data_IF_629880196833
#
_entry.id   IF_629880196833
#
_cell.length_a   1.000
_cell.length_b   1.000
_cell.length_c   1.000
_cell.angle_alpha   90.00
_cell.angle_beta   90.00
_cell.angle_gamma   90.00
#
_symmetry.space_group_name_H-M   'P 1'
#
loop_
_entity.id
_entity.type
_entity.pdbx_description
1 polymer ?
#
# COMPACT_ATOMS: atom_id res chain seq x y z
N UNK A 1 5.31 -36.86 4.76
CA UNK A 1 6.13 -36.11 5.98
C UNK A 1 5.20 -35.07 6.54
N UNK A 2 4.95 -34.54 7.33
CA UNK A 2 4.16 -32.88 7.76
C UNK A 2 5.60 -32.41 7.94
N UNK A 3 5.79 -31.61 7.82
CA UNK A 3 6.98 -30.66 7.87
C UNK A 3 6.91 -30.23 9.49
N UNK A 4 8.11 -30.32 9.82
CA UNK A 4 7.64 -29.70 11.39
C UNK A 4 6.95 -28.53 11.38
N UNK A 5 6.10 -28.26 12.74
CA UNK A 5 5.50 -26.90 13.29
C UNK A 5 6.80 -25.90 13.18
N UNK A 6 7.03 -25.46 12.74
CA UNK A 6 8.59 -24.32 12.58
C UNK A 6 7.75 -23.14 13.35
N UNK A 7 7.48 -22.68 14.45
CA UNK A 7 6.71 -22.71 15.51
C UNK A 7 7.19 -20.79 15.20
N UNK A 8 6.97 -19.87 14.44
CA UNK A 8 7.27 -18.69 14.34
C UNK A 8 8.03 -17.85 15.36
N UNK A 9 9.12 -17.67 15.55
CA UNK A 9 9.95 -17.17 16.88
C UNK A 9 10.34 -15.51 16.98
N UNK A 10 9.85 -15.11 15.61
CA UNK A 10 10.34 -13.78 15.60
C UNK A 10 9.57 -13.39 14.44
N UNK A 11 8.94 -11.64 14.79
CA UNK A 11 7.94 -10.98 14.26
C UNK A 11 8.89 -9.57 14.07
N UNK A 12 8.53 -8.95 12.76
CA UNK A 12 8.46 -7.84 12.46
C UNK A 12 6.87 -6.87 12.63
N UNK A 13 6.72 -5.91 13.62
CA UNK A 13 5.34 -5.46 13.45
C UNK A 13 5.61 -3.62 13.07
N UNK A 14 5.01 -3.56 11.62
CA UNK A 14 4.81 -2.22 10.89
C UNK A 14 3.86 -1.31 11.23
N UNK A 15 3.99 -0.51 12.66
CA UNK A 15 2.68 -0.12 13.37
C UNK A 15 2.94 1.61 12.61
N UNK A 16 1.74 1.58 11.80
CA UNK A 16 1.49 2.61 10.89
C UNK A 16 0.43 3.51 12.00
N UNK A 17 1.21 4.57 11.90
CA UNK A 17 0.88 6.19 12.88
C UNK A 17 0.19 7.22 11.96
N UNK A 18 -0.81 8.27 12.51
CA UNK A 18 -1.10 8.94 10.87
C UNK A 18 -2.36 9.60 11.19
N UNK A 19 -3.11 9.88 10.73
CA UNK A 19 -4.73 9.98 9.96
C UNK A 19 -5.41 9.39 9.46
N UNK A 20 -4.36 8.08 8.69
CA UNK A 20 -4.97 7.00 7.91
C UNK A 20 -5.10 5.61 8.62
N UNK A 21 -4.18 5.76 10.13
CA UNK A 21 -3.88 4.54 10.89
C UNK A 21 -5.15 4.13 12.43
N UNK A 22 -4.82 3.49 12.54
CA UNK A 22 -5.32 3.17 13.71
C UNK A 22 -5.06 3.52 15.04
N UNK A 23 -3.86 3.81 15.02
CA UNK A 23 -2.85 4.65 15.93
C UNK A 23 -2.69 6.04 15.90
N UNK A 24 -3.18 7.04 15.89
CA UNK A 24 -3.61 8.32 15.41
C UNK A 24 -2.35 8.96 16.12
N UNK A 25 -1.83 8.72 17.23
CA UNK A 25 -0.47 9.23 17.70
C UNK A 25 0.84 8.44 17.70
N UNK A 26 2.16 8.71 17.86
CA UNK A 26 3.65 8.24 18.09
C UNK A 26 3.50 8.24 19.47
N UNK A 27 3.34 8.05 20.32
CA UNK A 27 2.94 7.61 21.77
C UNK A 27 1.91 6.41 22.06
N UNK A 28 0.26 6.48 21.72
CA UNK A 28 -0.48 5.32 21.55
C UNK A 28 0.70 4.30 20.91
N UNK A 29 1.23 4.37 19.68
CA UNK A 29 2.00 3.21 18.80
C UNK A 29 3.15 2.92 19.52
N UNK A 30 3.92 3.75 20.27
CA UNK A 30 4.94 2.75 21.38
C UNK A 30 4.47 2.29 22.44
N UNK A 31 3.45 2.59 23.09
CA UNK A 31 2.86 2.33 24.11
C UNK A 31 2.17 0.97 23.57
N UNK A 32 1.55 0.59 22.75
CA UNK A 32 1.64 -0.52 21.98
C UNK A 32 2.43 -1.62 21.78
N UNK A 33 3.40 -0.91 20.86
CA UNK A 33 4.71 -2.04 20.87
C UNK A 33 5.14 -2.10 22.19
N UNK A 34 5.58 -1.71 22.90
CA UNK A 34 5.83 -2.08 24.56
C UNK A 34 5.49 -2.92 25.08
N UNK A 35 3.52 -3.09 24.58
CA UNK A 35 3.28 -4.29 25.59
C UNK A 35 2.87 -5.56 24.47
N UNK A 36 3.24 -5.48 23.44
CA UNK A 36 3.25 -6.53 22.15
C UNK A 36 4.48 -6.88 22.42
N UNK A 37 5.84 -5.99 22.82
CA UNK A 37 7.14 -6.88 22.86
C UNK A 37 7.24 -7.78 24.49
N UNK A 38 6.47 -7.27 25.55
CA UNK A 38 6.40 -7.84 26.42
C UNK A 38 5.64 -9.45 26.47
N UNK A 39 4.48 -9.22 26.19
CA UNK A 39 4.04 -10.35 25.70
C UNK A 39 4.86 -11.62 24.83
N UNK A 40 5.62 -10.87 23.95
CA UNK A 40 6.54 -11.71 22.76
C UNK A 40 7.11 -12.71 23.84
N UNK A 41 8.08 -11.70 24.34
CA UNK A 41 8.88 -12.11 25.39
C UNK A 41 8.30 -12.98 26.54
N UNK A 42 7.16 -13.18 27.07
CA UNK A 42 6.98 -13.88 28.24
C UNK A 42 6.74 -15.24 27.41
N UNK A 43 6.49 -15.38 25.72
CA UNK A 43 6.34 -16.15 25.49
C UNK A 43 7.68 -17.39 24.15
N UNK A 44 8.38 -16.14 24.78
CA UNK A 44 9.89 -16.52 24.24
C UNK A 44 10.18 -16.30 22.64
N UNK A 45 9.44 -15.24 22.61
CA UNK A 45 9.39 -14.73 21.01
C UNK A 45 10.33 -13.70 20.90
N UNK A 46 10.74 -13.02 19.40
CA UNK A 46 11.08 -11.11 19.63
C UNK A 46 10.61 -10.39 18.66
N UNK A 47 10.06 -9.74 18.80
CA UNK A 47 9.31 -8.61 18.08
C UNK A 47 10.31 -7.14 17.69
N UNK A 48 10.37 -7.00 16.76
CA UNK A 48 10.63 -5.85 16.47
C UNK A 48 9.94 -4.76 15.87
N UNK A 49 9.42 -3.63 15.92
CA UNK A 49 8.68 -2.69 16.09
C UNK A 49 9.43 -1.59 15.16
N UNK A 50 8.87 -1.59 13.75
CA UNK A 50 8.73 -0.48 13.25
C UNK A 50 7.50 0.78 12.82
N UNK A 51 7.66 2.07 13.56
CA UNK A 51 6.70 2.75 13.52
C UNK A 51 6.77 3.84 11.70
N UNK A 52 5.72 3.37 11.32
CA UNK A 52 5.59 4.59 9.86
C UNK A 52 4.85 5.00 9.85
N UNK A 53 4.88 6.35 8.77
CA UNK A 53 3.93 7.73 8.76
C UNK A 53 2.44 6.65 8.05
N UNK A 54 1.35 7.30 8.15
CA UNK A 54 0.52 7.04 7.45
C UNK A 54 -0.41 8.52 7.35
N UNK A 55 0.05 9.36 7.32
CA UNK A 55 -0.34 11.09 7.17
C UNK A 55 -1.31 11.14 5.52
N UNK A 56 -0.72 10.14 4.99
CA UNK A 56 -0.77 10.04 3.54
C UNK A 56 -0.78 8.23 3.29
N UNK A 57 -1.75 8.08 2.35
CA UNK A 57 -1.70 6.36 1.34
C UNK A 57 -0.26 6.66 1.22
N UNK A 58 0.21 5.24 0.80
CA UNK A 58 1.45 4.34 1.07
C UNK A 58 1.05 4.12 -0.58
N UNK A 59 2.32 4.72 -1.14
CA UNK A 59 2.24 4.31 -2.96
C UNK A 59 1.15 5.29 -3.37
N UNK A 60 0.71 4.65 -4.77
CA UNK A 60 0.03 5.68 -5.51
C UNK A 60 -1.47 4.73 -5.95
N UNK A 61 -1.40 3.33 -5.43
CA UNK A 61 -2.98 2.66 -5.84
C UNK A 61 -3.93 2.05 -4.51
N UNK A 62 -5.00 2.19 -4.80
CA UNK A 62 -5.97 1.59 -4.19
C UNK A 62 -7.07 0.46 -4.47
N UNK A 63 -6.72 -0.76 -3.97
CA UNK A 63 -7.41 -1.61 -5.02
C UNK A 63 -6.61 -2.91 -5.82
N UNK A 64 -7.07 -4.34 -5.65
CA UNK A 64 -6.60 -5.29 -5.77
C UNK A 64 -5.58 -5.61 -6.88
N UNK A 65 -6.13 -4.97 -7.56
CA UNK A 65 -5.17 -5.28 -9.44
C UNK A 65 -4.08 -3.84 -9.32
N UNK A 66 -4.66 -2.79 -9.22
CA UNK A 66 -3.71 -2.25 -9.23
C UNK A 66 -2.67 -1.69 -8.30
N UNK A 67 -2.67 -2.41 -6.82
CA UNK A 67 -2.03 -2.81 -5.62
C UNK A 67 -0.95 -4.06 -6.41
N UNK A 68 -1.24 -4.95 -7.04
CA UNK A 68 -0.74 -5.98 -8.05
C UNK A 68 0.45 -5.31 -8.77
N UNK A 69 0.06 -4.11 -9.32
CA UNK A 69 0.48 -3.82 -10.44
C UNK A 69 1.52 -3.02 -10.15
N UNK A 70 1.27 -2.46 -9.15
CA UNK A 70 2.55 -1.28 -8.34
C UNK A 70 3.85 -2.39 -7.67
N UNK A 71 3.13 -3.21 -6.91
CA UNK A 71 3.83 -4.20 -6.43
C UNK A 71 4.77 -4.64 -7.39
N UNK A 72 4.27 -5.50 -8.75
CA UNK A 72 5.31 -5.70 -9.41
C UNK A 72 6.54 -4.66 -9.92
N UNK A 73 5.92 -3.37 -10.36
CA UNK A 73 7.10 -2.02 -10.87
C UNK A 73 7.38 -1.98 -9.66
N UNK A 74 7.47 -1.93 -8.20
CA UNK A 74 8.38 -1.93 -7.09
C UNK A 74 9.60 -3.27 -6.90
N UNK A 75 8.93 -4.12 -7.57
CA UNK A 75 10.06 -5.47 -7.54
C UNK A 75 10.57 -5.39 -8.97
N UNK A 76 10.43 -4.29 -9.86
CA UNK A 76 11.03 -4.30 -11.08
C UNK A 76 12.82 -2.92 -10.82
N UNK A 77 12.01 -2.35 -9.16
CA UNK A 77 13.13 -1.29 -8.89
C UNK A 77 12.67 0.00 -9.36
N UNK A 78 11.89 -0.04 -10.07
CA UNK A 78 10.69 1.34 -10.01
C UNK A 78 9.75 1.38 -8.85
N UNK A 79 8.54 2.20 -9.04
CA UNK A 79 7.42 2.45 -8.42
C UNK A 79 7.22 3.35 -7.82
N UNK A 80 6.49 3.62 -6.18
CA UNK A 80 6.87 4.80 -5.89
C UNK A 80 7.72 4.74 -4.75
N UNK A 81 8.18 5.64 -4.21
CA UNK A 81 9.48 6.42 -3.46
C UNK A 81 9.63 5.73 -1.87
N UNK A 82 8.16 6.32 -1.66
CA UNK A 82 7.49 5.59 0.10
C UNK A 82 7.52 3.99 -0.25
N UNK A 83 6.94 3.52 -1.01
CA UNK A 83 6.74 1.97 -0.91
C UNK A 83 8.05 1.16 -1.19
N UNK A 84 8.93 2.15 -1.71
CA UNK A 84 9.88 1.02 -2.13
C UNK A 84 11.10 1.51 -0.79
N UNK A 85 10.85 2.61 0.26
CA UNK A 85 11.45 3.03 1.52
C UNK A 85 11.16 2.48 2.26
N UNK A 86 9.78 2.00 2.33
CA UNK A 86 9.10 0.79 3.15
C UNK A 86 9.82 -0.20 2.98
N UNK A 87 9.36 -1.27 1.95
CA UNK A 87 10.02 -2.37 1.61
C UNK A 87 11.74 -2.33 1.78
N UNK A 88 12.19 -1.86 2.14
CA UNK A 88 14.02 -1.13 2.19
C UNK A 88 14.14 -1.25 3.61
N UNK A 89 13.38 -0.48 4.73
CA UNK A 89 13.00 -0.63 6.01
C UNK A 89 12.55 -1.85 6.68
N UNK A 90 11.43 -2.50 6.22
CA UNK A 90 10.56 -3.88 6.90
C UNK A 90 11.42 -5.14 6.41
N UNK A 91 11.84 -4.77 5.04
CA UNK A 91 13.02 -6.09 4.25
C UNK A 91 14.17 -5.87 5.34
N UNK A 92 14.80 -5.23 5.66
CA UNK A 92 16.04 -5.14 5.96
C UNK A 92 15.94 -5.41 7.55
N UNK A 93 15.45 -5.29 7.75
CA UNK A 93 14.87 -5.85 9.26
C UNK A 93 14.70 -7.12 9.40
N UNK A 94 13.36 -7.92 8.49
CA UNK A 94 13.64 -9.25 8.72
C UNK A 94 14.72 -10.01 8.16
N UNK A 95 15.33 -9.10 7.63
CA UNK A 95 16.58 -10.28 7.08
C UNK A 95 17.66 -10.37 8.59
N UNK A 96 17.61 -9.24 8.98
CA UNK A 96 18.24 -9.31 10.07
C UNK A 96 17.77 -10.23 11.46
N UNK A 97 16.49 -10.28 11.72
CA UNK A 97 15.74 -11.16 12.76
C UNK A 97 16.02 -12.69 11.85
N UNK A 98 16.11 -12.76 11.00
CA UNK A 98 16.02 -14.11 9.93
C UNK A 98 17.59 -14.73 9.77
N UNK A 99 18.32 -14.00 10.82
CA UNK A 99 19.72 -14.28 10.41
C UNK A 99 20.22 -14.14 9.28
N UNK A 100 19.97 -13.77 8.07
CA UNK A 100 20.09 -13.26 6.76
C UNK A 100 21.42 -11.97 6.76
N UNK A 101 21.09 -11.15 7.34
CA UNK A 101 21.98 -9.74 7.39
C UNK A 101 22.56 -9.77 8.98
N UNK A 102 24.04 -8.92 9.06
CA UNK A 102 24.32 -8.46 10.62
C UNK A 102 23.29 -7.35 10.78
N UNK A 103 23.29 -6.41 10.14
CA UNK A 103 22.72 -5.00 10.57
C UNK A 103 21.37 -4.54 9.95
N UNK A 104 20.92 -3.74 9.81
CA UNK A 104 19.37 -3.09 9.25
C UNK A 104 20.13 -2.99 7.64
N UNK A 105 21.36 -1.95 7.88
CA UNK A 105 21.80 -1.54 6.43
C UNK A 105 22.32 -2.61 6.00
N UNK A 106 23.19 -3.96 6.42
CA UNK A 106 23.61 -4.82 5.31
C UNK A 106 22.05 -5.40 5.11
N UNK A 107 20.79 -5.47 5.62
CA UNK A 107 20.08 -5.95 5.16
C UNK A 107 19.21 -4.81 3.77
N UNK A 108 18.89 -3.94 4.31
CA UNK A 108 18.53 -3.07 3.30
C UNK A 108 19.39 -3.08 1.76
N UNK A 109 20.63 -3.05 2.06
CA UNK A 109 21.57 -3.03 0.80
C UNK A 109 21.55 -4.57 0.13
N UNK A 110 21.03 -5.52 0.78
CA UNK A 110 20.45 -6.79 0.30
C UNK A 110 19.13 -6.92 -0.96
N UNK A 111 18.30 -6.25 0.00
CA UNK A 111 16.96 -5.82 -0.52
C UNK A 111 17.17 -4.78 -1.89
N UNK A 112 18.21 -3.54 -2.03
CA UNK A 112 17.66 -3.22 -3.19
C UNK A 112 18.96 -3.76 -4.12
N UNK A 113 19.97 -4.84 -3.84
CA UNK A 113 20.68 -5.84 -4.85
C UNK A 113 19.48 -6.70 -5.97
N UNK A 114 18.63 -7.35 -4.63
CA UNK A 114 17.46 -8.04 -5.11
C UNK A 114 16.56 -7.61 -5.82
N UNK A 115 16.46 -6.23 -5.81
CA UNK A 115 14.94 -4.95 -6.79
C UNK A 115 16.05 -5.16 -7.67
N UNK A 116 17.53 -5.10 -7.61
CA UNK A 116 18.12 -4.24 -8.99
C UNK A 116 18.59 -5.24 -9.75
N UNK A 117 18.81 -6.73 -9.43
CA UNK A 117 19.03 -8.35 -10.39
C UNK A 117 17.63 -8.24 -10.54
N UNK A 118 16.90 -8.32 -10.08
CA UNK A 118 15.69 -8.83 -10.62
C UNK A 118 15.30 -10.32 -9.95
N UNK A 119 15.92 -10.93 -9.04
CA UNK A 119 15.58 -11.70 -7.90
C UNK A 119 14.12 -11.41 -7.37
N UNK A 120 14.14 -10.26 -6.49
CA UNK A 120 13.11 -10.13 -5.73
C UNK A 120 11.52 -10.77 -6.77
N UNK A 121 11.34 -10.16 -7.92
CA UNK A 121 10.83 -10.49 -9.08
C UNK A 121 10.40 -11.84 -10.02
N UNK A 122 11.46 -12.45 -9.85
CA UNK A 122 11.15 -14.18 -10.52
C UNK A 122 11.13 -15.00 -8.76
N UNK A 123 11.52 -14.54 -7.45
CA UNK A 123 10.98 -15.12 -6.26
C UNK A 123 9.59 -15.09 -6.35
N UNK A 124 8.71 -13.60 -6.83
CA UNK A 124 7.17 -13.13 -6.42
C UNK A 124 6.80 -14.30 -7.79
N UNK A 125 7.44 -14.38 -8.71
CA UNK A 125 6.85 -15.22 -10.10
C UNK A 125 6.69 -16.56 -9.54
N UNK A 126 7.58 -17.61 -8.71
CA UNK A 126 7.69 -18.53 -8.01
C UNK A 126 6.82 -18.69 -7.17
N UNK A 127 5.87 -17.50 -6.33
CA UNK A 127 4.85 -17.09 -5.11
C UNK A 127 3.87 -17.50 -6.06
N UNK A 128 3.61 -16.86 -6.91
CA UNK A 128 2.51 -16.67 -7.76
C UNK A 128 1.82 -18.38 -8.54
N UNK A 129 3.61 -18.64 -9.48
CA UNK A 129 3.20 -20.03 -9.63
C UNK A 129 2.62 -21.21 -8.59
N UNK A 130 3.34 -21.27 -7.51
CA UNK A 130 3.54 -21.77 -5.95
C UNK A 130 1.81 -21.83 -5.77
N UNK A 131 1.21 -20.95 -5.58
CA UNK A 131 -0.41 -20.87 -5.13
C UNK A 131 -1.21 -20.84 -6.43
N UNK A 132 -0.98 -20.85 -7.63
CA UNK A 132 -1.77 -21.50 -8.09
C UNK A 132 -2.27 -20.45 -9.53
N UNK A 133 -1.36 -19.15 -9.25
CA UNK A 133 -1.85 -17.73 -10.08
C UNK A 133 -1.04 -18.15 -11.42
N UNK A 134 -0.84 -17.33 -12.97
CA UNK A 134 -0.65 -17.32 -13.84
C UNK A 134 0.73 -16.10 -13.17
N UNK A 135 2.02 -16.47 -13.59
CA UNK A 135 3.72 -16.18 -13.29
C UNK A 135 3.35 -14.92 -14.31
N UNK A 136 2.88 -15.34 -15.68
CA UNK A 136 2.92 -14.05 -16.74
C UNK A 136 2.33 -12.94 -16.31
N UNK A 137 1.78 -12.45 -14.81
CA UNK A 137 1.77 -11.18 -14.23
C UNK A 137 3.21 -10.50 -13.84
N UNK A 138 3.88 -11.22 -13.69
CA UNK A 138 5.62 -10.69 -13.61
C UNK A 138 5.73 -10.29 -14.91
N UNK A 139 5.58 -10.61 -15.68
CA UNK A 139 6.31 -9.88 -17.61
C UNK A 139 4.86 -8.68 -17.81
N UNK A 140 4.03 -9.16 -17.99
CA UNK A 140 2.34 -8.08 -18.71
C UNK A 140 1.53 -8.11 -17.59
N UNK A 141 1.45 -7.24 -16.55
CA UNK A 141 0.25 -7.08 -15.74
C UNK A 141 -0.87 -6.85 -16.35
N UNK A 142 -1.25 -5.85 -17.76
CA UNK A 142 -1.65 -5.21 -18.09
C UNK A 142 -2.83 -6.75 -18.71
N UNK A 143 -2.34 -7.88 -19.53
CA UNK A 143 -2.62 -8.61 -19.62
C UNK A 143 -3.29 -9.78 -19.12
N UNK A 144 -2.72 -9.74 -17.83
CA UNK A 144 -3.44 -10.84 -16.74
C UNK A 144 -4.23 -10.41 -15.34
N UNK A 145 -3.65 -9.31 -15.65
CA UNK A 145 -4.90 -8.39 -14.60
C UNK A 145 -5.60 -8.39 -15.10
N UNK A 146 -7.18 -8.54 -14.11
CA UNK A 146 -8.53 -7.81 -14.65
C UNK A 146 -8.31 -6.22 -14.55
N UNK A 147 -9.67 -5.81 -15.74
CA UNK A 147 -9.63 -4.19 -15.48
C UNK A 147 -10.54 -4.12 -15.60
N UNK A 148 -10.89 -2.91 -15.16
CA UNK A 148 -12.38 -2.08 -14.90
C UNK A 148 -13.03 -1.76 -16.54
N UNK A 149 -14.41 -1.73 -16.36
CA UNK A 149 -15.10 -1.30 -17.52
C UNK A 149 -14.65 0.16 -17.78
N UNK A 150 -15.00 1.15 -17.09
CA UNK A 150 -14.46 2.23 -16.65
C UNK A 150 -13.80 2.76 -15.77
N UNK A 151 -13.36 4.19 -16.29
CA UNK A 151 -12.40 4.73 -15.91
C UNK A 151 -13.15 6.50 -16.12
N UNK A 152 -13.02 6.72 -14.75
CA UNK A 152 -13.21 8.37 -14.67
C UNK A 152 -12.25 8.89 -13.87
N UNK A 153 -11.68 9.61 -14.43
CA UNK A 153 -10.86 11.16 -14.32
C UNK A 153 -11.24 12.14 -13.30
N UNK A 154 -10.76 12.45 -12.36
CA UNK A 154 -11.23 14.15 -10.87
C UNK A 154 -9.77 14.70 -11.17
N UNK A 155 -10.01 16.16 -11.88
CA UNK A 155 -8.86 17.00 -11.14
C UNK A 155 -9.38 17.66 -10.29
N UNK A 156 -8.02 17.80 -9.00
CA UNK A 156 -8.74 18.19 -7.63
C UNK A 156 -7.81 20.03 -8.32
N UNK A 157 -8.50 20.81 -7.52
CA UNK A 157 -8.16 22.11 -7.51
C UNK A 157 -6.97 22.84 -7.52
N UNK A 158 -6.39 23.92 -8.57
CA UNK A 158 -4.71 24.23 -7.95
C UNK A 158 -4.23 24.65 -6.87
N UNK A 159 -3.27 24.21 -6.14
CA UNK A 159 -2.51 24.55 -5.00
C UNK A 159 -1.56 23.82 -4.35
N UNK A 160 -1.43 23.86 -3.28
CA UNK A 160 -0.35 23.07 -2.55
C UNK A 160 -1.42 22.15 -1.64
N UNK A 161 -0.96 20.69 -1.62
CA UNK A 161 -1.67 19.37 -1.21
C UNK A 161 -1.14 20.17 0.46
N UNK A 162 -1.52 20.12 1.20
CA UNK A 162 -1.23 20.13 2.97
C UNK A 162 -2.00 19.38 3.52
N UNK A 163 -3.03 18.43 3.24
CA UNK A 163 -3.31 17.28 4.22
C UNK A 163 -4.36 16.30 3.00
N UNK A 164 -3.88 15.16 3.38
CA UNK A 164 -4.94 14.06 2.71
C UNK A 164 -5.15 13.07 3.70
N UNK A 165 -6.73 12.49 3.70
CA UNK A 165 -7.42 11.78 4.32
C UNK A 165 -7.55 10.02 3.76
N UNK A 166 -6.36 9.91 4.54
CA UNK A 166 -5.68 7.67 3.57
C UNK A 166 -7.36 7.11 4.16
N UNK A 167 -8.02 7.78 4.89
CA UNK A 167 -9.18 6.82 5.63
C UNK A 167 -10.53 6.73 4.63
N UNK A 168 -10.81 8.26 3.93
CA UNK A 168 -11.50 8.47 3.47
C UNK A 168 -11.37 8.02 2.17
N UNK A 169 -10.37 7.79 1.78
CA UNK A 169 -10.05 7.41 -0.07
C UNK A 169 -9.88 5.61 0.32
N UNK A 170 -9.51 5.22 2.14
CA UNK A 170 -9.60 3.77 1.82
C UNK A 170 -11.54 2.92 1.16
N UNK A 171 -12.24 4.12 1.74
CA UNK A 171 -13.51 4.09 1.96
C UNK A 171 -14.43 4.12 0.91
N UNK A 172 -13.45 5.67 0.08
CA UNK A 172 -13.90 5.41 -1.57
C UNK A 172 -13.57 4.41 -2.17
N UNK A 173 -12.76 3.49 -1.97
CA UNK A 173 -12.25 2.61 -2.51
C UNK A 173 -13.03 1.13 -2.61
N UNK A 174 -13.82 0.97 -1.05
CA UNK A 174 -14.95 0.00 -0.52
C UNK A 174 -16.07 0.43 -1.26
N UNK A 175 -16.02 1.53 -1.81
CA UNK A 175 -17.65 1.88 -2.65
C UNK A 175 -17.51 2.00 -3.94
N UNK A 176 -16.26 2.03 -4.67
CA UNK A 176 -16.15 1.73 -5.91
C UNK A 176 -16.34 -0.19 -6.01
N UNK A 177 -15.65 -0.64 -4.82
CA UNK A 177 -15.98 -1.91 -5.04
C UNK A 177 -14.60 -2.71 -5.10
N UNK A 178 -13.56 -2.04 -4.26
CA UNK A 178 -12.61 -2.73 -4.30
C UNK A 178 -12.15 -3.70 -3.05
N UNK A 179 -13.06 -3.24 -1.75
CA UNK A 179 -13.07 -3.64 -0.26
C UNK A 179 -14.38 -4.00 0.01
N UNK A 180 -14.98 -4.48 1.49
CA UNK A 180 -15.70 -4.78 1.85
C UNK A 180 -16.60 -4.30 2.73
N UNK A 181 -17.92 -3.88 2.83
CA UNK A 181 -18.59 -3.21 4.05
C UNK A 181 -19.22 -4.06 4.90
N UNK A 182 -20.03 -5.36 3.99
CA UNK A 182 -20.22 -7.03 5.22
C UNK A 182 -19.52 -8.10 5.05
N UNK A 183 -19.58 -9.11 5.29
CA UNK A 183 -19.28 -10.10 5.49
C UNK A 183 -19.44 -11.05 3.29
N UNK A 184 -20.80 -10.30 3.13
CA UNK A 184 -21.20 -11.34 2.11
C UNK A 184 -21.03 -10.25 1.08
N UNK A 185 -20.52 -9.39 1.15
CA UNK A 185 -19.73 -8.50 0.13
C UNK A 185 -19.11 -9.19 -0.58
N UNK A 186 -19.04 -9.33 -2.44
CA UNK A 186 -17.71 -9.62 -3.68
C UNK A 186 -16.97 -8.53 -3.47
N UNK A 187 -15.87 -8.67 -3.83
CA UNK A 187 -14.79 -7.81 -3.98
C UNK A 187 -15.43 -7.66 -5.43
N UNK A 188 -14.79 -6.67 -5.86
CA UNK A 188 -13.98 -6.71 -7.25
C UNK A 188 -13.07 -6.31 -7.61
N UNK A 189 -11.99 -7.37 -8.06
CA UNK A 189 -10.49 -6.92 -7.77
C UNK A 189 -9.63 -6.07 -8.98
N UNK A 190 -10.70 -5.48 -9.82
CA UNK A 190 -10.09 -4.54 -11.04
C UNK A 190 -10.73 -2.95 -10.32
N UNK A 191 -11.20 -2.80 -9.60
CA UNK A 191 -11.98 -1.70 -8.67
C UNK A 191 -11.22 -1.17 -8.27
N UNK A 192 -11.08 0.10 -8.14
CA UNK A 192 -9.77 0.68 -7.25
C UNK A 192 -9.79 2.18 -7.84
N UNK A 193 -8.72 3.18 -7.19
CA UNK A 193 -7.84 4.68 -7.14
C UNK A 193 -6.96 4.14 -7.58
N UNK A 194 -6.57 5.30 -8.88
CA UNK A 194 -5.02 5.61 -9.30
C UNK A 194 -5.04 7.20 -8.70
N UNK A 195 -3.90 7.43 -7.83
CA UNK A 195 -3.34 8.51 -7.43
C UNK A 195 -2.32 9.20 -7.53
N UNK A 196 -2.59 10.35 -8.52
CA UNK A 196 -1.01 10.87 -8.84
C UNK A 196 -0.96 12.26 -8.25
N UNK A 197 -1.40 12.31 -6.83
CA UNK A 197 -1.38 13.28 -5.69
C UNK A 197 -0.65 13.08 -5.08
N UNK A 198 0.71 14.24 -4.26
CA UNK A 198 1.39 14.13 -3.36
C UNK A 198 0.93 14.98 -2.23
N UNK A 199 1.57 14.65 -0.92
CA UNK A 199 1.52 15.27 -0.02
C UNK A 199 2.51 16.45 0.04
N UNK A 200 2.02 17.74 0.28
CA UNK A 200 3.21 18.74 -0.16
C UNK A 200 3.59 18.98 -1.76
N UNK A 201 2.63 18.68 -2.66
CA UNK A 201 2.57 18.46 -3.96
C UNK A 201 2.01 20.06 -4.60
N UNK A 202 2.57 20.71 -5.27
CA UNK A 202 1.45 21.98 -6.00
C UNK A 202 0.78 21.16 -7.26
N UNK A 203 -0.14 21.68 -7.06
CA UNK A 203 -1.26 21.73 -8.67
C UNK A 203 -1.39 22.55 -9.14
N UNK A 204 -0.27 22.74 -10.49
CA UNK A 204 -0.68 24.13 -11.15
C UNK A 204 -2.27 24.43 -11.90
N UNK A 205 -2.43 25.39 -12.41
CA UNK A 205 -3.62 25.29 -13.09
C UNK A 205 -3.59 25.20 -14.35
N UNK A 206 -4.62 24.44 -14.54
CA UNK A 206 -4.80 23.09 -15.83
C UNK A 206 -3.82 21.84 -15.97
N UNK A 207 -3.30 22.06 -14.87
CA UNK A 207 -2.84 20.34 -14.77
C UNK A 207 -4.08 18.95 -14.85
N UNK A 208 -3.19 17.99 -15.49
CA UNK A 208 -4.11 16.62 -15.87
C UNK A 208 -4.96 16.49 -14.58
N UNK A 209 -6.03 15.51 -14.43
CA UNK A 209 -6.69 14.81 -13.42
C UNK A 209 -5.49 14.37 -13.09
N UNK A 210 -5.75 14.40 -11.84
CA UNK A 210 -4.74 13.59 -10.54
C UNK A 210 -4.83 12.49 -9.69
N UNK A 211 -6.65 12.02 -10.03
CA UNK A 211 -7.10 10.82 -9.67
C UNK A 211 -8.03 10.09 -10.98
N UNK A 212 -7.52 8.91 -10.77
CA UNK A 212 -8.33 8.46 -11.54
C UNK A 212 -9.05 6.69 -10.70
N UNK A 213 -10.36 6.78 -10.75
CA UNK A 213 -11.60 5.79 -10.04
C UNK A 213 -11.65 4.73 -11.61
N UNK A 214 -11.43 3.41 -11.02
CA UNK A 214 -11.63 2.44 -11.48
C UNK A 214 -13.04 1.51 -11.27
N UNK A 215 -14.00 0.94 -11.75
CA UNK A 215 -14.89 0.62 -11.07
C UNK A 215 -16.05 0.13 -12.50
N UNK A 216 -16.91 -0.98 -12.19
CA UNK A 216 -17.75 -1.77 -12.56
C UNK A 216 -19.63 -1.29 -12.45
N UNK A 217 -19.12 -0.12 -11.69
CA UNK A 217 -20.83 0.47 -11.19
C UNK A 217 -21.45 0.69 -13.02
N UNK A 218 -22.61 0.15 -12.54
CA UNK A 218 -23.53 0.41 -12.97
C UNK A 218 -24.10 2.05 -13.43
N UNK A 219 -24.19 2.71 -14.70
CA UNK A 219 -24.69 3.81 -14.70
C UNK A 219 -25.85 4.52 -13.80
N UNK A 220 -25.11 5.30 -12.95
CA UNK A 220 -26.25 5.63 -12.22
C UNK A 220 -26.07 5.61 -10.48
N UNK A 221 -25.57 4.87 -10.78
CA UNK A 221 -25.38 3.72 -8.93
C UNK A 221 -24.90 5.20 -8.48
N UNK A 222 -25.62 5.28 -7.21
CA UNK A 222 -25.61 6.47 -6.18
C UNK A 222 -23.69 6.04 -5.59
N UNK A 223 -23.48 4.63 -5.32
CA UNK A 223 -22.36 5.02 -4.63
C UNK A 223 -20.88 5.72 -5.44
N UNK A 224 -21.16 5.39 -6.79
CA UNK A 224 -20.07 6.58 -7.40
C UNK A 224 -20.08 7.54 -7.62
N UNK A 225 -21.03 8.45 -7.08
CA UNK A 225 -21.19 9.88 -6.75
C UNK A 225 -20.93 9.89 -5.35
N UNK A 226 -21.19 9.19 -4.80
CA UNK A 226 -20.80 9.43 -3.22
C UNK A 226 -19.38 8.87 -2.70
N UNK A 227 -18.16 8.01 -3.77
CA UNK A 227 -17.48 7.96 -3.82
C UNK A 227 -16.29 9.42 -4.72
N UNK A 228 -16.68 9.57 -5.88
CA UNK A 228 -16.41 11.16 -6.10
C UNK A 228 -16.36 12.19 -5.01
N UNK A 229 -17.57 12.14 -4.48
CA UNK A 229 -17.41 13.36 -3.48
C UNK A 229 -16.68 13.54 -2.35
N UNK A 230 -16.19 12.19 -1.62
CA UNK A 230 -15.53 11.67 -0.65
C UNK A 230 -14.08 11.45 -1.10
N UNK A 231 -13.55 11.34 -2.45
CA UNK A 231 -12.08 11.52 -2.62
C UNK A 231 -12.10 12.96 -2.91
N UNK A 232 -12.88 14.05 -3.57
CA UNK A 232 -12.47 15.43 -4.07
C UNK A 232 -13.02 16.12 -2.33
N UNK A 233 -13.47 15.74 -1.26
CA UNK A 233 -12.91 15.93 0.19
C UNK A 233 -12.21 15.47 0.91
N UNK A 234 -11.15 15.06 0.54
CA UNK A 234 -9.77 13.57 1.06
C UNK A 234 -9.24 15.06 0.65
N UNK A 235 -9.12 15.46 -0.02
CA UNK A 235 -7.93 16.65 -0.43
C UNK A 235 -7.45 17.91 0.61
N UNK A 236 -6.94 18.13 1.70
CA UNK A 236 -7.09 19.87 1.62
C UNK A 236 -5.73 20.41 0.95
N UNK A 237 -6.19 21.66 0.03
CA UNK A 237 -5.39 22.51 -0.96
C UNK A 237 -5.27 23.72 -0.65
N UNK A 238 -4.14 24.00 -0.04
CA UNK A 238 -3.95 25.48 0.38
C UNK A 238 -3.85 26.21 -1.29
N UNK A 239 -4.49 27.70 -0.94
CA UNK A 239 -4.22 28.69 -2.17
C UNK A 239 -2.53 28.90 -2.29
N UNK A 240 -2.07 28.91 -3.66
CA UNK A 240 -1.07 28.89 -4.04
C UNK A 240 -0.78 30.32 -3.19
N UNK A 241 0.71 30.05 -3.06
CA UNK A 241 1.28 31.13 -2.17
C UNK A 241 1.50 32.49 -3.48
N UNK A 242 1.12 33.90 -3.05
CA UNK A 242 1.21 34.54 -4.21
C UNK A 242 2.38 35.51 -4.31
#
# INVERSE_FOLDING_TARGET
MAAPNQRISEYILDEKVGTGAFMKTAENARALCALMRTIATRDGKTITCVLTDMEAPIGRTIGNALEIRESIEVLRGGGPADTRELVHVLGGEMLVLGGAAKTPEDGRARIERALADGTALETFRKIVAAQGGDPRVCDSPGSVLVQAAHRDELALGPGRIVAIDSEALGIAGVLLGAGRRTTDDVIDPAAGIVIDAYLNEVIEPGAPPQIVLHHNLAPGDARLAEARAMIEGAFEIAAPDV
#
